data_IF_304027432783
#
_entry.id   IF_304027432783
#
_cell.length_a   1.000
_cell.length_b   1.000
_cell.length_c   1.000
_cell.angle_alpha   90.00
_cell.angle_beta   90.00
_cell.angle_gamma   90.00
#
_symmetry.space_group_name_H-M   'P 1'
#
loop_
_entity.id
_entity.type
_entity.pdbx_description
1 polymer ?
#
# COMPACT_ATOMS: atom_id res chain seq x y z
N UNK A 1 -5.90 13.56 -27.22
CA UNK A 1 -6.06 13.12 -27.56
C UNK A 1 -6.87 12.85 -26.07
N UNK A 2 -7.48 12.32 -25.29
CA UNK A 2 -8.26 12.08 -24.43
C UNK A 2 -7.87 10.40 -24.31
N UNK A 3 -7.23 9.91 -23.31
CA UNK A 3 -6.64 8.46 -22.92
C UNK A 3 -7.71 8.14 -21.85
N UNK A 4 -8.23 6.82 -21.57
CA UNK A 4 -8.97 6.44 -20.88
C UNK A 4 -8.05 5.81 -19.45
N UNK A 5 -8.26 6.63 -19.01
CA UNK A 5 -7.57 6.32 -17.33
C UNK A 5 -8.50 5.34 -16.62
N UNK A 6 -7.99 4.68 -16.16
CA UNK A 6 -8.74 3.56 -14.66
C UNK A 6 -8.61 4.58 -13.24
N UNK A 7 -9.36 5.17 -13.14
CA UNK A 7 -9.57 5.68 -12.00
C UNK A 7 -10.45 4.98 -10.25
N UNK A 8 -11.28 4.02 -11.27
CA UNK A 8 -12.14 3.56 -9.91
C UNK A 8 -11.36 1.75 -10.33
N UNK A 9 -10.87 0.72 -9.51
CA UNK A 9 -10.62 -0.31 -9.66
C UNK A 9 -11.77 -1.05 -8.76
N UNK A 10 -12.68 -2.42 -9.20
CA UNK A 10 -13.14 -2.74 -8.54
C UNK A 10 -12.63 -4.26 -8.77
N UNK A 11 -11.89 -4.64 -7.97
CA UNK A 11 -11.36 -6.42 -8.44
C UNK A 11 -12.74 -7.51 -8.19
N UNK A 12 -13.75 -7.33 -7.46
CA UNK A 12 -14.72 -8.13 -7.55
C UNK A 12 -16.03 -8.38 -8.55
N UNK A 13 -15.49 -7.37 -9.60
CA UNK A 13 -16.14 -7.12 -10.89
C UNK A 13 -15.09 -7.26 -12.18
N UNK A 14 -13.82 -6.88 -11.70
CA UNK A 14 -12.60 -7.03 -12.73
C UNK A 14 -11.55 -7.81 -11.46
N UNK A 15 -11.28 -9.22 -11.62
CA UNK A 15 -9.86 -9.72 -10.95
C UNK A 15 -9.04 -9.61 -11.77
N UNK A 16 -9.20 -9.48 -12.64
CA UNK A 16 -7.69 -9.45 -13.97
C UNK A 16 -6.92 -8.11 -13.20
N UNK A 17 -7.51 -7.43 -12.90
CA UNK A 17 -6.84 -5.37 -12.62
C UNK A 17 -6.13 -6.11 -11.51
N UNK A 18 -6.40 -7.01 -10.35
CA UNK A 18 -5.56 -6.95 -9.19
C UNK A 18 -3.79 -7.46 -10.02
N UNK A 19 -3.77 -8.51 -10.72
CA UNK A 19 -2.25 -8.29 -11.47
C UNK A 19 -1.66 -7.23 -11.98
N UNK A 20 -3.05 -6.42 -12.49
CA UNK A 20 -2.02 -5.26 -13.02
C UNK A 20 -1.86 -3.95 -12.53
N UNK A 21 -2.08 -3.84 -11.14
CA UNK A 21 -2.22 -2.86 -10.28
C UNK A 21 -1.14 -3.22 -9.49
N UNK A 22 -0.37 -4.72 -9.09
CA UNK A 22 0.66 -5.40 -8.53
C UNK A 22 1.65 -4.84 -9.61
N UNK A 23 1.74 -5.34 -10.69
CA UNK A 23 3.13 -4.73 -11.38
C UNK A 23 3.25 -3.33 -11.54
N UNK A 24 2.06 -2.41 -11.43
CA UNK A 24 1.68 -0.98 -12.12
C UNK A 24 1.51 -1.23 -13.71
N UNK A 25 0.89 -1.65 -14.53
CA UNK A 25 0.74 -2.09 -15.47
C UNK A 25 -0.85 -1.33 -16.02
N UNK A 26 -1.44 -0.82 -14.93
CA UNK A 26 -2.59 -0.26 -15.16
C UNK A 26 -2.57 0.90 -14.94
N UNK A 27 -1.45 2.18 -14.57
CA UNK A 27 -1.00 2.97 -14.46
C UNK A 27 0.27 3.35 -15.95
N UNK A 28 0.14 2.29 -16.78
CA UNK A 28 1.38 2.48 -18.07
C UNK A 28 0.00 2.88 -19.33
N UNK A 29 0.96 4.05 -19.61
CA UNK A 29 -0.04 4.19 -21.06
C UNK A 29 1.10 4.87 -22.00
N UNK A 30 0.50 4.31 -23.40
CA UNK A 30 1.33 4.12 -24.67
C UNK A 30 0.92 5.31 -25.12
N UNK A 31 2.09 6.41 -25.19
CA UNK A 31 2.26 7.63 -26.23
C UNK A 31 1.73 7.69 -27.49
N UNK A 32 0.34 7.92 -28.09
CA UNK A 32 -0.31 8.15 -29.35
C UNK A 32 1.23 8.15 -30.39
N UNK A 33 1.62 9.30 -30.50
CA UNK A 33 2.62 10.05 -30.90
C UNK A 33 4.18 9.18 -31.54
N UNK A 34 4.42 8.89 -30.50
CA UNK A 34 5.89 8.11 -30.77
C UNK A 34 6.24 6.84 -29.95
N UNK A 35 4.77 6.11 -29.13
CA UNK A 35 4.50 4.74 -29.17
C UNK A 35 5.30 4.36 -27.70
N UNK A 36 5.97 5.31 -26.97
CA UNK A 36 6.80 4.98 -25.49
C UNK A 36 5.43 4.55 -24.92
N UNK A 37 5.68 4.09 -23.54
CA UNK A 37 4.89 3.67 -22.38
C UNK A 37 5.78 4.27 -21.32
N UNK A 38 4.91 5.44 -21.15
CA UNK A 38 5.37 6.12 -19.65
C UNK A 38 4.21 5.74 -18.88
N UNK A 39 4.26 6.07 -17.19
CA UNK A 39 3.68 5.64 -16.19
C UNK A 39 3.16 6.88 -15.93
N UNK A 40 1.83 7.12 -16.07
CA UNK A 40 0.75 7.91 -15.79
C UNK A 40 0.38 7.69 -14.40
N UNK A 41 0.62 9.10 -13.48
CA UNK A 41 0.76 8.85 -12.23
C UNK A 41 -0.96 10.03 -12.37
N UNK A 42 -2.18 9.07 -11.61
CA UNK A 42 -3.63 9.68 -11.82
C UNK A 42 -3.91 9.25 -10.14
N UNK A 43 -4.94 9.63 -9.66
CA UNK A 43 -5.87 9.45 -8.71
C UNK A 43 -6.42 8.23 -8.66
N UNK A 44 -6.37 7.34 -8.13
CA UNK A 44 -6.78 6.24 -8.22
C UNK A 44 -7.78 5.34 -7.31
N UNK A 45 -9.21 5.05 -7.02
CA UNK A 45 -9.24 4.48 -6.01
C UNK A 45 -9.57 2.78 -6.38
N UNK A 46 -8.60 1.69 -5.22
CA UNK A 46 -8.67 0.05 -5.34
C UNK A 46 -10.06 -0.13 -4.04
N UNK A 47 -10.76 -0.90 -4.65
CA UNK A 47 -12.24 -1.17 -3.86
C UNK A 47 -11.59 -3.27 -3.92
N UNK A 48 -11.87 -3.76 -2.73
CA UNK A 48 -11.98 -5.14 -2.71
C UNK A 48 -13.12 -5.27 -1.61
N UNK A 49 -14.42 -5.56 -2.30
CA UNK A 49 -15.76 -5.57 -1.22
C UNK A 49 -15.42 -7.16 -0.26
N UNK A 50 -14.86 -8.18 -1.20
CA UNK A 50 -14.67 -9.35 -0.63
C UNK A 50 -13.83 -9.13 1.04
N UNK A 51 -13.15 -8.59 1.02
CA UNK A 51 -11.87 -8.20 2.28
C UNK A 51 -12.35 -7.18 2.52
N UNK A 52 -13.72 -6.35 2.60
CA UNK A 52 -14.04 -4.89 2.98
C UNK A 52 -13.18 -3.88 3.31
N UNK A 53 -12.17 -3.70 2.02
CA UNK A 53 -11.30 -2.18 2.21
C UNK A 53 -11.29 -1.34 0.94
N UNK A 54 -10.76 -0.54 1.12
CA UNK A 54 -10.58 0.35 0.00
C UNK A 54 -9.43 1.19 0.36
N UNK A 55 -8.58 1.32 -1.24
CA UNK A 55 -7.04 2.06 -1.00
C UNK A 55 -7.44 3.57 -1.82
N UNK A 56 -7.33 4.90 -1.71
CA UNK A 56 -7.40 5.88 -2.31
C UNK A 56 -5.67 6.00 -2.76
N UNK A 57 -5.35 5.71 -4.19
CA UNK A 57 -3.97 6.96 -4.46
C UNK A 57 -4.70 8.26 -4.63
N UNK A 58 -4.13 9.50 -3.86
CA UNK A 58 -4.47 10.62 -3.29
C UNK A 58 -2.54 11.35 -4.67
N UNK A 59 -2.86 12.13 -5.48
CA UNK A 59 -1.89 12.66 -6.05
C UNK A 59 -2.16 14.06 -5.90
N UNK A 60 -3.01 14.43 -5.38
CA UNK A 60 -3.34 16.43 -6.01
C UNK A 60 -3.28 16.90 -4.38
N UNK A 61 -2.83 18.20 -4.70
CA UNK A 61 -2.78 18.72 -3.58
C UNK A 61 -4.15 19.04 -2.29
N UNK A 62 -3.82 18.56 -1.40
CA UNK A 62 -5.51 19.31 -0.79
C UNK A 62 -6.24 18.30 0.27
N UNK A 63 -7.26 18.30 0.90
CA UNK A 63 -7.81 17.00 1.94
C UNK A 63 -8.48 16.19 0.82
N UNK A 64 -8.17 15.04 1.61
CA UNK A 64 -8.75 13.90 0.90
C UNK A 64 -10.45 14.09 0.55
N UNK A 65 -11.09 14.18 -0.46
CA UNK A 65 -12.16 13.92 -0.28
C UNK A 65 -13.00 13.36 0.85
N UNK A 66 -14.25 13.54 0.97
CA UNK A 66 -14.77 12.48 2.30
C UNK A 66 -15.69 11.63 1.35
N UNK A 67 -16.04 10.87 1.79
CA UNK A 67 -16.97 9.94 0.85
C UNK A 67 -18.53 10.55 1.26
N UNK A 68 -19.03 11.05 0.52
CA UNK A 68 -20.03 11.37 0.50
C UNK A 68 -21.67 10.04 1.07
N UNK A 69 -20.86 9.32 0.68
CA UNK A 69 -21.63 7.89 1.21
C UNK A 69 -21.39 7.34 2.77
N UNK A 70 -22.36 6.65 3.23
CA UNK A 70 -22.36 6.08 4.98
C UNK A 70 -21.34 4.89 4.38
N UNK A 71 -19.97 5.06 5.15
CA UNK A 71 -19.12 4.12 5.11
C UNK A 71 -19.65 3.03 5.59
N UNK A 72 -19.76 1.94 4.62
CA UNK A 72 -19.93 0.49 4.99
C UNK A 72 -19.04 0.42 6.09
N UNK A 73 -20.20 -0.05 7.21
CA UNK A 73 -19.53 -0.85 8.55
C UNK A 73 -18.79 -1.65 8.70
N UNK A 74 -17.51 -1.21 8.88
CA UNK A 74 -16.18 -2.46 8.93
C UNK A 74 -15.08 -2.37 7.76
N UNK A 75 -15.70 -1.47 6.98
CA UNK A 75 -14.65 -1.11 5.90
C UNK A 75 -13.10 -0.46 6.43
N UNK A 76 -12.37 -0.80 6.11
CA UNK A 76 -11.33 -0.77 6.24
C UNK A 76 -10.54 0.43 4.97
N UNK A 77 -10.47 2.21 5.34
CA UNK A 77 -10.18 2.57 4.26
C UNK A 77 -9.04 3.49 4.76
N UNK A 78 -8.10 3.19 3.30
CA UNK A 78 -6.55 4.29 3.91
C UNK A 78 -6.63 4.72 2.32
N UNK A 79 -5.84 6.03 2.86
CA UNK A 79 -5.31 7.21 1.19
C UNK A 79 -3.64 6.70 1.43
N UNK A 80 -3.19 6.98 0.31
CA UNK A 80 -1.61 6.99 0.26
C UNK A 80 -1.23 7.58 -1.28
N UNK A 81 0.12 7.76 -1.22
CA UNK A 81 0.48 9.86 -2.28
C UNK A 81 1.32 9.00 -3.50
N UNK A 82 1.59 7.85 -3.37
CA UNK A 82 2.80 6.92 -4.08
C UNK A 82 2.24 5.80 -4.48
N UNK A 83 2.54 5.29 -5.86
CA UNK A 83 2.16 4.21 -6.55
C UNK A 83 3.00 2.89 -5.52
N UNK A 84 3.90 3.31 -4.63
CA UNK A 84 5.13 2.34 -4.14
C UNK A 84 4.36 1.62 -2.96
N UNK A 85 3.77 2.79 -2.42
CA UNK A 85 2.74 2.87 -1.20
C UNK A 85 1.65 2.29 -1.50
N UNK A 86 1.06 2.90 -2.53
CA UNK A 86 -0.74 2.23 -2.96
C UNK A 86 -0.48 0.47 -3.40
N UNK A 87 0.45 0.09 -3.98
CA UNK A 87 0.64 -1.29 -4.14
C UNK A 87 0.81 -2.04 -2.86
N UNK A 88 1.88 -1.20 -1.50
CA UNK A 88 2.38 -1.90 -0.81
C UNK A 88 0.79 -1.90 0.14
N UNK A 89 0.05 -1.20 0.01
CA UNK A 89 -1.46 -1.11 0.96
C UNK A 89 -2.04 -2.25 0.73
N UNK A 90 -2.24 -2.17 -0.87
CA UNK A 90 -3.13 -3.03 -1.18
C UNK A 90 -2.72 -4.58 -0.98
N UNK A 91 -1.43 -4.98 -1.08
CA UNK A 91 -0.84 -6.09 -0.60
C UNK A 91 -0.71 -6.52 0.95
N UNK A 92 -0.51 -5.25 1.58
CA UNK A 92 -1.18 -5.81 2.97
C UNK A 92 -2.31 -6.25 3.39
N UNK A 93 -3.62 -5.27 3.12
CA UNK A 93 -5.10 -5.09 3.09
C UNK A 93 -5.32 -7.00 2.02
N UNK A 94 -5.08 -7.23 1.00
CA UNK A 94 -5.54 -8.81 0.36
C UNK A 94 -5.22 -9.60 1.48
N UNK A 95 -4.01 -9.82 1.89
CA UNK A 95 -3.69 -10.97 2.99
C UNK A 95 -4.25 -10.67 4.36
N UNK A 96 -5.20 -9.78 4.72
CA UNK A 96 -5.47 -10.02 5.91
C UNK A 96 -4.67 -9.24 6.86
N UNK A 97 -3.76 -8.94 6.46
CA UNK A 97 -3.13 -7.72 7.78
C UNK A 97 -3.28 -6.63 8.40
N UNK A 98 -3.30 -6.68 9.48
CA UNK A 98 -2.88 -5.21 10.04
C UNK A 98 -1.98 -4.05 9.69
N UNK A 99 -2.17 -3.34 8.49
CA UNK A 99 -1.32 -2.06 8.09
C UNK A 99 -0.28 -1.43 9.21
N UNK A 100 -1.31 -0.89 10.49
CA UNK A 100 -0.35 -0.56 11.67
C UNK A 100 0.68 -0.98 12.35
N UNK A 101 0.12 -2.59 12.18
CA UNK A 101 1.30 -3.31 12.81
C UNK A 101 1.91 -3.82 11.73
N UNK A 102 2.07 -3.38 10.40
CA UNK A 102 3.30 -3.85 9.84
C UNK A 102 4.16 -2.06 9.61
N UNK A 103 3.41 -1.12 9.91
CA UNK A 103 3.92 0.66 9.63
C UNK A 103 5.17 0.24 10.95
N UNK A 104 4.46 -0.45 11.94
CA UNK A 104 5.60 -0.46 13.48
C UNK A 104 6.75 -1.43 12.90
N UNK A 105 6.23 -2.18 12.44
CA UNK A 105 7.47 -3.33 11.87
C UNK A 105 8.37 -2.38 11.14
N UNK A 106 7.96 -1.91 10.07
CA UNK A 106 8.53 -0.71 9.09
C UNK A 106 9.50 0.26 9.81
N UNK A 107 8.95 0.52 11.10
CA UNK A 107 9.99 1.72 11.95
C UNK A 107 11.00 1.11 12.93
N UNK A 108 10.77 0.18 13.24
CA UNK A 108 11.62 -0.86 14.10
C UNK A 108 12.94 -1.18 13.33
N UNK A 109 12.19 -1.68 11.96
CA UNK A 109 13.60 -2.03 10.66
C UNK A 109 14.22 -0.99 10.35
N UNK A 110 13.52 0.22 10.15
CA UNK A 110 13.88 1.22 9.57
C UNK A 110 15.11 1.84 10.73
N UNK A 111 15.05 1.82 11.70
CA UNK A 111 15.48 2.47 12.86
C UNK A 111 17.07 1.32 13.21
N UNK A 112 16.85 0.15 12.51
CA UNK A 112 17.94 -0.51 12.53
C UNK A 112 18.70 -0.36 11.55
N UNK A 113 17.93 -0.75 10.47
CA UNK A 113 18.99 -0.40 9.31
C UNK A 113 19.72 0.97 8.73
N UNK A 114 19.12 2.06 9.24
CA UNK A 114 19.59 3.26 9.18
C UNK A 114 20.76 3.44 9.72
N UNK A 115 21.48 2.50 10.66
CA UNK A 115 22.99 2.69 11.31
C UNK A 115 23.90 2.91 10.40
N UNK A 116 23.67 1.91 9.53
CA UNK A 116 24.70 1.68 8.66
C UNK A 116 24.31 1.80 7.16
N UNK A 117 23.26 1.76 6.91
CA UNK A 117 22.57 2.03 5.84
C UNK A 117 21.89 3.11 5.33
N UNK A 118 21.93 4.40 4.27
CA UNK A 118 21.03 5.30 3.96
C UNK A 118 19.63 4.64 3.20
N UNK A 119 19.01 4.52 4.17
CA UNK A 119 17.72 3.76 3.93
C UNK A 119 16.74 5.23 3.26
N UNK A 120 16.28 5.11 1.82
CA UNK A 120 15.20 6.52 1.49
C UNK A 120 13.87 6.07 1.40
N UNK A 121 13.76 4.48 1.24
CA UNK A 121 12.33 3.91 1.89
C UNK A 121 12.53 2.66 1.75
N UNK A 122 11.67 2.45 2.89
CA UNK A 122 11.33 0.51 3.15
C UNK A 122 9.82 0.35 2.88
N UNK A 123 9.64 -0.61 2.06
CA UNK A 123 8.11 -1.32 1.84
C UNK A 123 7.93 -2.68 2.23
N UNK A 124 7.06 -3.62 2.56
CA UNK A 124 6.55 -4.65 2.98
C UNK A 124 6.68 -5.39 1.54
N UNK A 125 7.33 -6.26 1.31
CA UNK A 125 7.65 -6.97 0.01
C UNK A 125 6.23 -8.53 0.37
N UNK A 126 6.75 -9.23 1.06
CA UNK A 126 5.81 -10.38 1.26
C UNK A 126 5.72 -11.43 2.40
N UNK A 127 4.89 -11.77 3.21
CA UNK A 127 5.15 -13.21 3.75
C UNK A 127 5.73 -14.25 3.50
N UNK A 128 6.79 -14.87 3.79
CA UNK A 128 7.06 -15.99 3.33
C UNK A 128 6.15 -17.01 4.40
N UNK A 129 5.65 -17.64 3.49
CA UNK A 129 4.52 -18.97 3.72
C UNK A 129 5.27 -20.06 4.39
N UNK A 130 6.36 -20.77 4.32
CA UNK A 130 6.99 -21.42 4.39
C UNK A 130 8.03 -21.62 5.71
N UNK A 131 8.33 -19.72 6.13
CA UNK A 131 9.20 -19.56 7.82
C UNK A 131 8.09 -19.03 8.84
N UNK A 132 7.51 -18.17 7.74
CA UNK A 132 6.31 -17.09 8.82
C UNK A 132 6.80 -15.88 9.02
N UNK A 133 7.91 -15.85 8.07
CA UNK A 133 8.66 -14.41 8.07
C UNK A 133 7.96 -13.27 6.85
N UNK A 134 8.35 -12.18 7.90
CA UNK A 134 7.53 -11.26 7.01
C UNK A 134 9.46 -10.66 6.14
N UNK A 135 9.09 -10.08 4.95
CA UNK A 135 10.25 -9.78 4.24
C UNK A 135 9.79 -8.49 3.61
N UNK A 136 10.62 -7.40 3.87
CA UNK A 136 11.10 -6.12 3.55
C UNK A 136 12.18 -5.90 2.43
N UNK A 137 11.65 -4.88 1.67
CA UNK A 137 12.74 -4.12 0.79
C UNK A 137 12.99 -2.54 0.72
N UNK A 138 14.66 -2.55 1.47
CA UNK A 138 14.57 -1.21 1.94
C UNK A 138 15.24 -0.61 0.51
N UNK A 139 14.92 0.37 0.29
CA UNK A 139 15.85 1.13 -1.35
C UNK A 139 16.61 2.02 -0.60
N UNK A 140 17.98 2.23 -1.04
CA UNK A 140 18.74 2.85 -0.76
C UNK A 140 19.28 4.27 -1.61
N UNK A 141 19.88 5.35 -1.19
CA UNK A 141 19.89 6.71 -1.57
C UNK A 141 20.82 6.74 -3.17
N UNK A 142 21.47 5.27 -3.21
CA UNK A 142 22.12 5.27 -4.14
C UNK A 142 20.97 4.48 -5.82
N UNK A 143 19.55 4.16 -4.93
CA UNK A 143 18.86 3.02 -5.77
C UNK A 143 19.15 1.79 -5.84
N UNK A 144 20.36 1.28 -4.58
CA UNK A 144 20.06 -0.41 -4.72
C UNK A 144 19.12 -0.73 -3.77
N UNK A 145 18.77 -2.12 -4.08
CA UNK A 145 17.86 -2.75 -2.97
C UNK A 145 18.46 -3.33 -1.93
N UNK A 146 18.19 -3.72 -0.81
CA UNK A 146 18.03 -4.14 0.06
C UNK A 146 17.08 -5.29 0.60
N UNK A 147 16.87 -6.64 1.18
CA UNK A 147 15.87 -7.14 1.18
C UNK A 147 16.42 -7.69 2.94
N UNK A 148 15.24 -7.41 3.86
CA UNK A 148 15.38 -7.56 5.01
C UNK A 148 14.29 -8.88 5.95
N UNK A 149 14.12 -9.07 6.67
CA UNK A 149 12.81 -10.39 7.32
C UNK A 149 12.57 -9.63 8.79
N UNK A 150 11.80 -9.82 9.39
CA UNK A 150 11.64 -10.16 10.72
C UNK A 150 10.45 -10.93 10.62
N UNK A 151 10.92 -11.28 12.06
CA UNK A 151 10.28 -12.92 12.65
C UNK A 151 8.38 -12.95 12.58
N UNK A 152 7.39 -14.03 12.02
CA UNK A 152 5.99 -13.66 12.88
C UNK A 152 5.66 -13.49 13.82
N UNK A 153 6.58 -13.79 14.56
CA UNK A 153 6.56 -13.93 16.59
C UNK A 153 6.63 -12.00 16.35
N UNK A 154 7.39 -11.41 15.88
CA UNK A 154 7.07 -10.26 16.27
C UNK A 154 5.75 -9.56 16.04
N UNK A 155 5.44 -9.69 14.42
CA UNK A 155 3.92 -9.40 14.46
C UNK A 155 2.91 -9.70 15.13
N UNK A 156 2.97 -10.76 15.87
CA UNK A 156 1.80 -11.39 16.64
C UNK A 156 2.12 -10.15 17.77
N UNK A 157 3.42 -10.21 18.62
CA UNK A 157 3.24 -9.12 19.71
C UNK A 157 2.97 -7.97 19.42
N UNK A 158 3.63 -7.18 18.48
CA UNK A 158 3.29 -6.03 17.90
C UNK A 158 1.51 -5.59 17.55
N UNK A 159 1.28 -6.77 16.60
CA UNK A 159 -0.22 -6.77 16.75
C UNK A 159 -1.26 -6.78 17.81
N UNK A 160 -1.01 -7.48 18.74
CA UNK A 160 -1.93 -7.60 20.33
C UNK A 160 -1.47 -6.16 20.89
N UNK A 161 -0.57 -5.69 20.98
CA UNK A 161 0.01 -3.98 21.50
C UNK A 161 -1.04 -2.62 20.81
N UNK A 162 -0.91 -3.20 18.88
CA UNK A 162 -1.61 -2.22 18.18
C UNK A 162 -3.50 -2.28 18.77
N UNK A 163 -3.95 -3.42 18.64
CA UNK A 163 -5.31 -4.03 19.00
C UNK A 163 -6.07 -3.10 19.90
N UNK A 164 -4.80 -3.05 21.16
CA UNK A 164 -5.05 -2.70 22.46
C UNK A 164 -4.94 -0.83 22.99
N UNK A 165 -3.94 -0.46 22.38
CA UNK A 165 -3.35 0.96 22.15
C UNK A 165 -3.94 1.96 20.79
N UNK A 166 -3.94 1.34 19.94
CA UNK A 166 -3.64 2.30 18.37
C UNK A 166 -5.68 2.09 17.98
N UNK A 167 -6.28 2.86 18.20
CA UNK A 167 -7.40 3.52 17.63
C UNK A 167 -7.51 3.87 16.27
N UNK A 168 -7.89 3.52 15.24
CA UNK A 168 -8.10 4.29 13.90
C UNK A 168 -9.81 4.14 13.66
N UNK A 169 -10.00 5.56 13.33
CA UNK A 169 -11.61 6.02 13.49
C UNK A 169 -11.98 5.03 12.23
N UNK A 170 -13.41 4.36 12.04
CA UNK A 170 -13.68 3.73 11.31
C UNK A 170 -14.66 5.14 10.47
N UNK A 171 -14.52 4.70 8.93
CA UNK A 171 -15.79 5.42 8.05
C UNK A 171 -15.02 6.64 7.35
N UNK A 172 -13.71 6.99 8.04
CA UNK A 172 -12.73 7.95 7.48
C UNK A 172 -11.32 7.36 6.49
N UNK A 173 -11.12 7.76 5.59
CA UNK A 173 -9.86 7.41 4.82
C UNK A 173 -8.99 8.01 5.60
N UNK A 174 -8.08 7.14 6.46
CA UNK A 174 -6.81 7.45 7.15
C UNK A 174 -5.76 7.10 6.38
N UNK A 175 -4.49 8.12 6.48
CA UNK A 175 -2.81 7.57 6.53
C UNK A 175 -2.51 7.05 6.98
N UNK A 176 -1.91 5.69 7.08
CA UNK A 176 -0.97 5.04 8.10
C UNK A 176 0.16 4.90 6.97
N UNK A 177 1.47 5.22 7.46
CA UNK A 177 2.31 5.04 7.22
C UNK A 177 3.35 5.39 7.92
N UNK A 178 4.80 5.40 8.22
CA UNK A 178 6.23 5.68 8.95
C UNK A 178 5.81 7.19 9.19
N UNK A 179 5.32 8.11 8.32
CA UNK A 179 5.62 9.13 8.69
C UNK A 179 5.06 10.29 9.65
#
# INVERSE_FOLDING_TARGET
TEHKVIDHINIDRNPELRAKVQDLSVFRVKCPNCGETVLAVHPCLYHDMANQFMVWLWTEDGQVPKAEFDPLAGYTLRVTDSLNTFREKINILERGLDDRTIEIMKLLLFAQLNRDLDVVELLFHELDERTGDFRFVAVLSDGAEQYAAMPGAAYQRLHADVETYLYTPGGEFSRIDMT
#
